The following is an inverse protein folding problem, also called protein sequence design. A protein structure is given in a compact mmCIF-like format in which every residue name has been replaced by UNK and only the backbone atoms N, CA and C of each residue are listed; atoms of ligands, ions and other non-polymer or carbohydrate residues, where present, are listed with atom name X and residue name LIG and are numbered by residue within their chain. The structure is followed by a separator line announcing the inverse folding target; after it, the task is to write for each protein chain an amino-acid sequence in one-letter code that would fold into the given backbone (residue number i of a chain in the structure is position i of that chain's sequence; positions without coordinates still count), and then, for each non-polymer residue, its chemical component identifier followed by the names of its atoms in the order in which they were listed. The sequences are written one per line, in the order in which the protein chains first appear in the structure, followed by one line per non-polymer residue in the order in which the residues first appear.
data_IF_250434948972
#
_entry.id   IF_250434948972
#
_cell.length_a   1.000
_cell.length_b   1.000
_cell.length_c   1.000
_cell.angle_alpha   90.00
_cell.angle_beta   90.00
_cell.angle_gamma   90.00
#
_symmetry.space_group_name_H-M   'P 1'
#
loop_
_entity.id
_entity.type
_entity.pdbx_description
1 polymer ?
#
# COMPACT_ATOMS: atom_id res chain seq x y z
N UNK A 1 -11.86 -24.08 13.31
CA UNK A 1 -11.12 -23.77 12.45
C UNK A 1 -9.58 -22.85 12.94
N UNK A 2 -8.37 -23.62 13.66
CA UNK A 2 -7.12 -22.50 13.87
C UNK A 2 -6.73 -22.16 12.66
N UNK A 3 -6.78 -20.46 12.65
CA UNK A 3 -6.13 -19.66 11.56
C UNK A 3 -4.83 -18.96 12.34
N UNK A 4 -3.81 -18.89 11.93
CA UNK A 4 -2.81 -17.97 11.88
C UNK A 4 -2.55 -16.95 11.19
N UNK A 5 -2.30 -15.84 11.23
CA UNK A 5 -2.26 -14.47 10.50
C UNK A 5 -0.83 -13.67 10.95
N UNK A 6 0.13 -13.86 9.87
CA UNK A 6 1.39 -13.62 10.01
C UNK A 6 1.85 -12.29 9.16
N UNK A 7 1.83 -11.00 10.08
CA UNK A 7 2.15 -9.62 9.24
C UNK A 7 3.52 -9.27 9.47
N UNK A 8 3.99 -8.50 8.31
CA UNK A 8 5.39 -8.23 8.91
C UNK A 8 6.18 -7.42 9.89
N UNK A 9 5.39 -6.39 10.74
CA UNK A 9 5.17 -5.55 11.85
C UNK A 9 4.30 -4.79 12.02
N UNK A 10 3.96 -4.85 13.42
CA UNK A 10 2.90 -4.44 13.97
C UNK A 10 3.12 -2.70 14.46
N UNK A 11 3.62 -1.49 13.94
CA UNK A 11 4.46 -0.60 14.69
C UNK A 11 3.94 0.76 14.44
N UNK A 12 3.11 0.72 13.26
CA UNK A 12 2.56 1.94 12.51
C UNK A 12 1.24 0.72 12.06
N UNK A 13 -0.10 2.09 11.74
CA UNK A 13 -1.09 1.54 11.19
C UNK A 13 -0.73 2.34 9.65
N UNK A 14 -1.49 1.65 8.92
CA UNK A 14 -1.68 2.24 7.10
C UNK A 14 -2.03 0.45 6.82
N UNK A 15 -2.17 1.24 5.18
CA UNK A 15 -2.51 0.48 4.54
C UNK A 15 -2.58 -1.56 4.23
N UNK A 16 -1.54 -1.61 5.12
CA UNK A 16 -0.81 -3.14 5.12
C UNK A 16 -1.97 -3.46 6.59
N UNK A 17 -2.02 -2.94 7.19
CA UNK A 17 -2.42 -3.11 8.69
C UNK A 17 -4.39 -2.90 8.42
N UNK A 18 -4.96 -2.44 7.66
CA UNK A 18 -5.88 -2.39 6.79
C UNK A 18 -6.29 -3.87 6.21
N UNK A 19 -5.52 -4.08 5.66
CA UNK A 19 -5.49 -5.69 5.08
C UNK A 19 -5.95 -6.73 6.25
N UNK A 20 -5.20 -6.65 7.09
CA UNK A 20 -4.72 -7.89 7.79
C UNK A 20 -6.54 -7.31 9.15
N UNK A 21 -6.98 -6.20 8.98
CA UNK A 21 -8.10 -6.07 9.87
C UNK A 21 -9.18 -6.96 8.87
N UNK A 22 -9.09 -6.28 7.86
CA UNK A 22 -10.04 -7.30 6.90
C UNK A 22 -10.45 -8.31 6.68
N UNK A 23 -8.98 -8.94 6.89
CA UNK A 23 -8.69 -10.66 7.57
C UNK A 23 -9.58 -11.06 8.45
N UNK A 24 -9.02 -10.49 9.66
CA UNK A 24 -10.00 -10.93 10.76
C UNK A 24 -11.26 -10.42 10.72
N UNK A 25 -11.97 -9.96 10.00
CA UNK A 25 -13.11 -10.08 9.72
C UNK A 25 -14.24 -11.17 9.06
N UNK A 26 -12.85 -11.79 8.34
CA UNK A 26 -13.37 -13.31 7.80
C UNK A 26 -12.82 -14.15 9.50
N UNK A 27 -11.42 -14.11 10.14
CA UNK A 27 -11.33 -14.93 10.76
C UNK A 27 -11.08 -14.31 12.16
N UNK A 28 -12.46 -13.91 12.72
CA UNK A 28 -11.98 -13.05 14.09
C UNK A 28 -11.53 -13.45 15.48
N UNK A 29 -11.12 -15.06 15.29
CA UNK A 29 -10.28 -15.86 16.65
C UNK A 29 -9.13 -16.15 15.91
N UNK A 30 -8.58 -16.06 14.55
CA UNK A 30 -7.31 -15.57 14.13
C UNK A 30 -5.97 -15.14 15.22
N UNK A 31 -4.87 -16.30 15.57
CA UNK A 31 -3.68 -15.43 16.38
C UNK A 31 -2.40 -14.67 15.25
N UNK A 32 -2.79 -13.44 15.72
CA UNK A 32 -1.42 -13.01 14.82
C UNK A 32 -0.10 -12.81 15.01
N UNK A 33 0.75 -13.16 14.48
CA UNK A 33 2.06 -13.47 14.47
C UNK A 33 3.25 -12.23 13.78
N UNK A 34 4.00 -11.64 14.26
CA UNK A 34 5.04 -10.73 13.71
C UNK A 34 6.42 -10.46 14.28
N UNK A 35 6.71 -9.88 13.71
CA UNK A 35 8.25 -9.68 13.81
C UNK A 35 8.10 -8.52 15.13
N UNK A 36 7.83 -7.62 15.52
CA UNK A 36 7.73 -6.83 16.42
C UNK A 36 6.29 -5.49 16.71
N UNK A 37 5.67 -5.80 17.94
CA UNK A 37 4.46 -4.90 17.91
C UNK A 37 4.69 -3.68 18.99
N UNK A 38 4.15 -2.84 18.52
CA UNK A 38 4.07 -1.37 19.48
C UNK A 38 2.86 -0.94 20.08
N UNK A 39 2.09 -1.53 20.85
CA UNK A 39 0.90 -1.93 21.45
C UNK A 39 0.40 -0.17 21.44
N UNK A 40 1.16 0.75 21.59
CA UNK A 40 0.91 2.55 22.14
C UNK A 40 0.72 2.62 20.46
N UNK A 41 1.29 1.92 19.41
CA UNK A 41 0.90 2.97 18.15
C UNK A 41 -0.23 2.35 17.59
N UNK A 42 -0.38 1.48 18.08
CA UNK A 42 -1.20 0.39 17.12
C UNK A 42 -2.90 0.42 17.86
N UNK A 43 -2.51 1.10 19.36
CA UNK A 43 -3.86 1.33 19.86
C UNK A 43 -5.06 -0.02 20.30
N UNK A 44 -5.65 0.17 20.15
CA UNK A 44 -6.94 -1.32 20.75
C UNK A 44 -7.27 -1.80 19.29
N UNK A 45 -6.65 -1.97 18.09
CA UNK A 45 -7.39 -1.89 16.80
C UNK A 45 -7.26 -4.10 16.65
N UNK A 46 -5.88 -4.22 17.68
CA UNK A 46 -6.24 -5.98 17.84
C UNK A 46 -5.81 -6.53 18.88
N UNK A 47 -6.93 -6.05 20.10
CA UNK A 47 -6.59 -6.19 21.32
C UNK A 47 -7.53 -7.94 21.47
N UNK A 48 -8.53 -7.73 21.14
CA UNK A 48 -9.14 -8.88 21.01
C UNK A 48 -8.06 -10.61 20.55
N UNK A 49 -7.21 -10.24 20.21
CA UNK A 49 -6.94 -11.34 19.09
C UNK A 49 -5.17 -11.45 19.80
N UNK A 50 -4.98 -12.90 20.13
CA UNK A 50 -3.64 -13.22 20.48
C UNK A 50 -2.37 -12.45 19.69
N UNK A 51 -1.50 -11.79 19.94
CA UNK A 51 -0.30 -11.26 19.47
C UNK A 51 0.89 -11.88 19.63
N UNK A 52 1.52 -12.79 18.77
CA UNK A 52 2.79 -13.51 19.44
C UNK A 52 4.16 -12.70 18.46
N UNK A 53 4.93 -12.11 18.88
CA UNK A 53 6.18 -11.43 18.16
C UNK A 53 7.56 -12.33 18.12
N UNK A 54 8.46 -12.52 17.93
CA UNK A 54 9.84 -13.17 17.60
C UNK A 54 10.25 -12.56 18.60
N UNK A 55 11.56 -13.60 18.46
CA UNK A 55 12.52 -13.30 19.62
C UNK A 55 13.20 -11.81 19.16
N UNK A 56 12.95 -11.06 18.41
CA UNK A 56 13.59 -9.85 18.33
C UNK A 56 12.67 -8.70 18.41
N UNK A 57 11.77 -9.30 19.27
CA UNK A 57 11.20 -8.24 20.12
C UNK A 57 11.45 -7.55 21.50
N UNK A 58 12.44 -8.62 21.58
CA UNK A 58 13.38 -8.38 23.22
C UNK A 58 14.51 -7.44 22.98
N UNK A 59 14.52 -7.09 21.93
CA UNK A 59 15.88 -6.41 21.58
C UNK A 59 15.73 -5.06 21.77
N UNK A 60 16.28 -4.14 22.73
CA UNK A 60 16.62 -2.85 23.11
C UNK A 60 16.07 -2.36 21.72
N UNK A 61 14.58 -1.34 21.95
CA UNK A 61 14.39 -0.39 21.09
C UNK A 61 13.98 -0.91 19.42
N UNK A 62 13.69 -2.70 19.62
CA UNK A 62 13.23 -2.88 18.60
C UNK A 62 12.10 -2.46 17.70
N UNK A 63 11.11 -1.77 18.25
CA UNK A 63 9.95 -1.24 17.39
C UNK A 63 10.51 -0.06 16.50
N UNK A 64 11.66 0.56 17.59
CA UNK A 64 12.71 1.46 16.43
C UNK A 64 13.06 1.27 15.49
N UNK A 65 14.03 0.37 15.64
CA UNK A 65 15.21 -0.30 14.65
C UNK A 65 14.94 -1.59 13.95
N UNK A 66 13.40 -1.62 13.50
CA UNK A 66 13.26 -3.12 12.97
C UNK A 66 14.08 -3.18 11.60
N UNK A 67 13.63 -1.78 10.91
CA UNK A 67 14.38 -2.01 9.70
C UNK A 67 15.59 -2.08 9.81
N UNK A 68 16.67 -2.39 10.43
CA UNK A 68 17.67 -2.39 10.79
C UNK A 68 18.41 -4.43 11.03
N UNK A 69 17.06 -4.62 11.25
CA UNK A 69 17.09 -6.06 11.91
C UNK A 69 16.94 -6.79 10.58
N UNK A 70 16.94 -6.26 9.14
CA UNK A 70 16.50 -7.37 8.14
C UNK A 70 17.17 -8.87 7.53
N UNK A 71 18.83 -8.93 8.21
CA UNK A 71 19.19 -9.81 7.91
C UNK A 71 18.77 -10.81 9.36
N UNK A 72 18.05 -10.51 10.22
CA UNK A 72 17.35 -11.66 10.88
C UNK A 72 15.99 -11.98 10.88
N UNK A 73 15.36 -11.29 10.16
CA UNK A 73 14.36 -11.48 9.91
C UNK A 73 13.54 -12.72 9.33
N UNK A 74 14.75 -13.26 8.55
CA UNK A 74 14.43 -14.92 7.85
C UNK A 74 14.05 -15.83 8.78
N UNK A 75 15.03 -15.68 9.86
CA UNK A 75 15.19 -16.84 10.76
C UNK A 75 14.10 -16.57 11.94
N UNK A 76 13.88 -15.28 12.26
CA UNK A 76 12.67 -14.91 13.42
C UNK A 76 11.22 -15.53 12.28
N UNK A 77 10.86 -15.57 11.26
CA UNK A 77 9.75 -16.01 10.51
C UNK A 77 9.72 -17.03 10.71
N UNK A 78 10.92 -17.61 10.08
CA UNK A 78 10.63 -19.78 10.33
C UNK A 78 11.13 -20.13 11.61
N UNK A 79 11.58 -19.82 12.79
CA UNK A 79 11.12 -19.86 14.16
C UNK A 79 9.97 -20.06 14.73
N UNK A 80 8.68 -19.73 14.26
CA UNK A 80 7.44 -19.41 14.36
C UNK A 80 6.75 -21.21 14.20
N UNK A 81 6.42 -21.99 14.80
CA UNK A 81 5.17 -23.40 15.08
C UNK A 81 3.99 -23.18 14.61
N UNK A 82 4.01 -23.40 13.86
CA UNK A 82 2.19 -23.68 13.25
C UNK A 82 1.84 -24.88 12.97
N UNK A 83 2.54 -26.33 13.83
CA UNK A 83 1.84 -27.62 13.73
C UNK A 83 0.75 -27.18 14.53
N UNK A 84 -0.24 -26.34 15.16
CA UNK A 84 -1.59 -26.42 15.81
C UNK A 84 -2.75 -25.83 14.83
N UNK A 85 -2.01 -25.41 13.60
CA UNK A 85 -2.86 -24.26 12.72
C UNK A 85 -3.69 -25.15 11.23
N UNK A 86 -4.42 -24.97 11.41
CA UNK A 86 -5.21 -25.17 9.79
C UNK A 86 -5.35 -24.50 8.91
N UNK A 87 -4.95 -22.99 8.77
CA UNK A 87 -4.84 -22.58 7.90
C UNK A 87 -3.62 -21.37 8.45
N UNK A 88 -2.93 -21.12 7.38
CA UNK A 88 -1.64 -19.94 7.80
C UNK A 88 -1.84 -18.56 6.43
N UNK A 89 -2.15 -17.49 7.21
CA UNK A 89 -2.50 -16.38 6.04
C UNK A 89 -1.27 -15.05 6.17
N UNK A 90 -0.42 -15.17 5.48
CA UNK A 90 0.45 -14.47 5.24
C UNK A 90 0.15 -12.65 4.82
N UNK A 91 0.11 -11.41 4.93
CA UNK A 91 -0.16 -10.60 4.58
C UNK A 91 1.70 -9.88 4.48
N UNK A 92 2.43 -9.48 3.75
CA UNK A 92 3.74 -9.18 3.69
C UNK A 92 3.98 -8.50 2.08
N UNK A 93 5.38 -7.41 2.64
CA UNK A 93 5.99 -6.80 2.26
C UNK A 93 7.49 -6.69 2.18
N UNK A 94 7.69 -7.90 3.79
CA UNK A 94 8.95 -8.13 3.36
C UNK A 94 9.25 -9.78 3.64
N UNK A 95 9.19 -10.26 5.34
CA UNK A 95 9.59 -11.40 5.36
C UNK A 95 8.42 -12.70 6.06
N UNK A 96 7.50 -12.08 6.13
CA UNK A 96 6.16 -12.44 6.71
C UNK A 96 5.70 -13.34 5.70
N UNK A 97 5.53 -13.52 4.63
CA UNK A 97 5.59 -15.05 3.72
C UNK A 97 6.44 -15.95 4.04
N UNK A 98 7.98 -15.87 4.37
CA UNK A 98 8.59 -16.61 4.77
C UNK A 98 8.11 -17.93 5.88
N UNK A 99 7.55 -17.93 6.52
CA UNK A 99 7.25 -19.16 7.58
C UNK A 99 7.17 -20.33 6.97
N UNK A 100 7.20 -21.08 7.79
CA UNK A 100 7.45 -23.00 7.56
C UNK A 100 5.72 -23.17 8.33
N UNK A 101 5.09 -24.05 7.39
CA UNK A 101 3.65 -24.84 7.64
C UNK A 101 4.10 -26.16 7.31
N UNK A 102 3.44 -26.83 8.34
CA UNK A 102 3.00 -28.81 8.03
C UNK A 102 2.38 -28.45 6.43
N UNK A 103 2.60 -29.78 5.96
CA UNK A 103 2.46 -30.12 4.55
C UNK A 103 1.03 -29.77 4.41
N UNK A 104 0.21 -30.42 5.49
CA UNK A 104 -1.76 -30.60 5.35
C UNK A 104 -1.91 -28.51 5.74
N UNK A 105 -1.09 -28.11 5.93
CA UNK A 105 -1.66 -26.50 6.80
C UNK A 105 -1.68 -25.89 5.44
N UNK A 106 -2.26 -25.47 4.94
CA UNK A 106 -2.73 -24.45 3.73
C UNK A 106 -1.53 -22.78 4.01
N UNK A 107 -0.81 -22.46 3.17
CA UNK A 107 -0.02 -21.46 3.27
C UNK A 107 -0.65 -20.37 2.59
N UNK A 108 -1.06 -19.63 2.76
CA UNK A 108 -1.89 -18.11 1.44
C UNK A 108 -0.78 -16.99 2.00
N UNK A 109 -0.72 -16.22 1.10
CA UNK A 109 0.32 -15.18 0.84
C UNK A 109 -0.32 -14.35 0.27
N UNK A 110 -1.19 -12.93 1.27
CA UNK A 110 -1.30 -11.67 0.49
C UNK A 110 -0.30 -11.03 0.65
N UNK A 111 0.23 -10.56 -0.75
CA UNK A 111 1.40 -10.13 -1.38
C UNK A 111 0.97 -8.34 -1.61
N UNK A 112 1.78 -7.39 -0.58
CA UNK A 112 1.36 -6.31 -0.67
C UNK A 112 2.82 -5.72 -1.82
N UNK A 113 3.87 -6.39 -1.57
CA UNK A 113 5.45 -6.06 -2.68
C UNK A 113 6.22 -6.65 -2.43
N UNK A 114 6.65 -7.42 -3.52
CA UNK A 114 8.04 -8.14 -3.09
C UNK A 114 8.44 -6.99 -2.75
N UNK A 115 10.18 -7.79 -1.98
CA UNK A 115 11.13 -6.46 -1.41
C UNK A 115 11.74 -5.48 -1.79
N UNK A 116 11.19 -4.47 -2.67
CA UNK A 116 11.24 -3.28 -3.02
C UNK A 116 12.71 -3.10 -3.42
N UNK A 117 13.50 -2.28 -1.86
CA UNK A 117 14.76 -2.40 -1.63
C UNK A 117 15.66 -3.72 -1.60
N UNK A 118 15.43 -5.06 -2.08
CA UNK A 118 16.32 -5.80 -2.42
C UNK A 118 16.19 -6.23 -4.20
N UNK A 119 15.03 -5.84 -4.88
CA UNK A 119 14.91 -5.84 -5.68
C UNK A 119 15.06 -4.88 -6.87
N UNK A 120 14.17 -4.18 -7.51
CA UNK A 120 13.76 -3.10 -9.15
C UNK A 120 14.38 -1.72 -8.03
N UNK A 121 13.80 -1.70 -6.81
CA UNK A 121 14.85 -0.05 -6.03
C UNK A 121 15.99 -0.30 -5.22
N UNK A 122 16.27 -1.50 -5.89
CA UNK A 122 17.91 -1.69 -4.19
C UNK A 122 18.80 -1.08 -4.86
N UNK A 123 19.45 -0.26 -6.02
CA UNK A 123 20.07 1.18 -6.45
C UNK A 123 19.82 2.60 -5.73
N UNK A 124 18.23 2.65 -5.99
CA UNK A 124 17.95 3.39 -5.45
C UNK A 124 17.29 3.70 -4.14
N UNK A 125 17.62 2.90 -3.44
CA UNK A 125 17.58 2.70 -1.97
C UNK A 125 19.04 2.86 -1.30
N UNK A 126 20.18 2.14 -1.85
CA UNK A 126 21.63 2.31 -1.98
C UNK A 126 21.95 3.68 -2.19
N UNK A 127 21.39 4.08 -3.11
CA UNK A 127 22.40 5.43 -3.38
C UNK A 127 21.89 6.52 -2.05
N UNK A 128 20.36 6.33 -1.25
CA UNK A 128 20.36 7.44 -0.22
C UNK A 128 20.81 6.72 0.92
N UNK A 129 21.42 5.87 0.92
CA UNK A 129 21.80 5.02 2.30
C UNK A 129 23.56 5.69 2.80
N UNK A 130 23.48 5.74 3.83
CA UNK A 130 24.62 6.31 4.69
C UNK A 130 26.08 4.99 4.32
N UNK A 131 26.95 5.37 4.30
CA UNK A 131 28.64 4.43 4.01
C UNK A 131 28.20 3.14 4.90
N UNK A 132 27.87 2.83 6.06
CA UNK A 132 27.76 1.83 6.58
C UNK A 132 26.55 1.12 5.92
N UNK A 133 25.29 1.68 5.72
CA UNK A 133 24.65 0.75 5.44
C UNK A 133 24.57 0.31 3.58
N UNK A 134 25.80 1.13 2.85
CA UNK A 134 25.92 0.69 1.69
C UNK A 134 26.37 -0.77 2.32
N UNK A 135 27.59 -1.00 2.75
CA UNK A 135 28.84 -1.71 3.35
C UNK A 135 27.61 -3.42 3.07
N UNK A 136 26.92 -3.22 4.49
CA UNK A 136 26.00 -4.17 4.90
C UNK A 136 24.63 -4.50 3.48
N UNK A 137 24.66 -3.66 2.74
CA UNK A 137 23.20 -4.15 1.71
C UNK A 137 24.27 -4.18 0.59
N UNK A 138 25.43 -4.18 0.06
CA UNK A 138 26.37 -4.72 -1.10
C UNK A 138 26.66 -6.30 -0.45
N UNK A 139 26.95 -6.81 1.17
CA UNK A 139 27.06 -7.74 1.57
C UNK A 139 26.39 -8.97 1.55
N UNK A 140 24.80 -8.26 1.96
CA UNK A 140 24.15 -9.05 2.58
C UNK A 140 22.88 -9.59 1.43
N UNK A 141 22.52 -8.10 0.49
CA UNK A 141 21.39 -8.56 0.15
C UNK A 141 21.30 -9.39 -0.87
N UNK A 142 22.27 -10.29 -1.87
CA UNK A 142 22.26 -11.16 -2.62
C UNK A 142 21.69 -12.12 -1.74
N UNK A 143 22.30 -12.63 -0.64
CA UNK A 143 21.62 -13.64 0.45
C UNK A 143 20.09 -13.52 0.31
N UNK A 144 19.17 -12.14 0.84
CA UNK A 144 18.19 -12.07 0.98
C UNK A 144 17.59 -12.41 -0.31
N UNK A 145 17.63 -12.05 -1.56
CA UNK A 145 17.26 -11.89 -2.76
C UNK A 145 17.26 -13.46 -3.09
N UNK A 146 18.14 -14.39 -2.55
CA UNK A 146 17.77 -15.76 -2.77
C UNK A 146 16.96 -16.23 -1.72
N UNK A 147 17.14 -16.14 -0.62
CA UNK A 147 16.26 -16.54 0.66
C UNK A 147 14.39 -15.95 0.55
N UNK A 148 14.51 -14.77 -0.56
CA UNK A 148 13.12 -14.26 -0.57
C UNK A 148 12.35 -15.66 -1.89
N UNK A 149 13.34 -15.85 -2.75
CA UNK A 149 12.96 -16.82 -3.56
C UNK A 149 12.79 -17.68 -3.24
N UNK A 150 13.22 -18.60 -2.65
CA UNK A 150 13.40 -19.62 -1.84
C UNK A 150 11.78 -19.99 -1.00
N UNK A 151 12.21 -18.79 -0.27
CA UNK A 151 10.47 -18.57 0.56
C UNK A 151 9.41 -18.73 0.14
N UNK A 152 9.25 -18.12 -1.21
CA UNK A 152 7.95 -17.67 -2.06
C UNK A 152 7.78 -19.02 -2.57
N UNK A 153 8.53 -20.53 -3.01
CA UNK A 153 8.29 -21.13 -3.18
C UNK A 153 7.15 -22.43 -1.96
N UNK A 154 7.78 -22.26 -1.40
CA UNK A 154 6.87 -22.59 0.17
C UNK A 154 5.42 -22.23 0.15
N UNK A 155 5.01 -21.20 -1.07
CA UNK A 155 3.82 -21.13 -0.50
C UNK A 155 2.80 -21.38 -1.53
N UNK A 156 1.29 -21.94 -0.73
CA UNK A 156 0.51 -22.53 -1.84
C UNK A 156 -0.36 -21.86 -2.76
N UNK A 157 -0.74 -20.66 -2.01
CA UNK A 157 -1.25 -19.70 -2.96
C UNK A 157 -0.79 -18.53 -2.46
N UNK A 158 -0.39 -17.79 -3.77
CA UNK A 158 0.35 -16.06 -3.68
C UNK A 158 -1.43 -15.20 -4.21
N UNK A 159 -1.34 -14.45 -3.33
CA UNK A 159 -2.71 -13.19 -3.98
C UNK A 159 -1.90 -11.85 -4.12
N UNK A 160 -1.74 -11.49 -4.70
CA UNK A 160 -1.17 -9.59 -5.02
C UNK A 160 -2.10 -8.81 -4.99
N UNK A 161 -1.87 -7.35 -4.40
CA UNK A 161 -2.75 -6.22 -4.80
C UNK A 161 -3.06 -5.68 -5.51
N UNK A 162 -2.54 -6.09 -6.59
CA UNK A 162 -2.73 -5.54 -8.23
C UNK A 162 -2.40 -6.20 -9.20
N UNK A 163 -2.74 -5.36 -10.26
CA UNK A 163 -1.75 -6.71 -11.61
C UNK A 163 -0.40 -6.09 -11.53
N UNK A 164 0.11 -4.64 -11.40
CA UNK A 164 1.70 -4.25 -11.35
C UNK A 164 2.06 -5.08 -10.13
N UNK A 165 1.12 -5.82 -9.04
CA UNK A 165 2.62 -6.62 -7.87
C UNK A 165 2.33 -8.23 -8.64
N UNK A 166 1.33 -8.68 -9.52
CA UNK A 166 1.40 -9.49 -9.86
C UNK A 166 2.70 -10.16 -10.77
N UNK A 167 2.55 -8.95 -12.22
CA UNK A 167 3.90 -9.11 -12.94
C UNK A 167 5.13 -9.11 -12.01
N UNK A 168 5.77 -8.25 -10.55
CA UNK A 168 6.49 -8.13 -9.98
C UNK A 168 6.81 -9.98 -9.56
N UNK A 169 5.90 -10.30 -8.59
CA UNK A 169 5.66 -11.97 -8.65
C UNK A 169 6.70 -12.32 -9.42
N UNK A 170 5.85 -12.72 -11.09
CA UNK A 170 6.49 -13.50 -11.72
C UNK A 170 7.95 -13.08 -12.38
N UNK A 171 8.05 -11.64 -11.92
CA UNK A 171 9.46 -11.35 -12.22
C UNK A 171 10.46 -11.83 -11.54
N UNK A 172 10.25 -11.48 -10.30
CA UNK A 172 11.16 -12.16 -9.33
C UNK A 172 11.20 -13.27 -8.83
N UNK A 173 9.48 -13.95 -8.68
CA UNK A 173 9.72 -15.30 -7.81
C UNK A 173 9.46 -16.50 -8.67
N UNK A 174 9.18 -16.27 -10.42
CA UNK A 174 8.71 -16.65 -11.09
C UNK A 174 7.45 -17.35 -10.77
N UNK A 175 6.63 -17.05 -10.06
CA UNK A 175 5.29 -17.79 -10.04
C UNK A 175 4.17 -16.86 -10.34
N UNK A 176 3.20 -17.52 -10.77
CA UNK A 176 1.86 -16.85 -10.70
C UNK A 176 1.35 -16.34 -9.35
N UNK A 177 0.43 -15.73 -9.56
CA UNK A 177 -0.77 -14.92 -8.12
C UNK A 177 -1.81 -14.68 -8.85
N UNK A 178 -2.81 -14.94 -8.05
CA UNK A 178 -4.52 -14.23 -8.09
C UNK A 178 -4.30 -12.72 -8.11
N UNK A 179 -4.85 -11.59 -8.29
CA UNK A 179 -5.22 -10.28 -8.43
C UNK A 179 -6.53 -10.19 -7.50
N UNK A 180 -6.34 -9.98 -6.12
CA UNK A 180 -7.36 -9.45 -5.24
C UNK A 180 -6.95 -7.75 -4.61
N UNK A 181 -7.27 -7.32 -5.28
CA UNK A 181 -7.28 -5.37 -4.74
C UNK A 181 -7.63 -5.29 -3.30
N UNK A 182 -6.69 -4.44 -2.42
CA UNK A 182 -7.01 -4.55 -1.26
C UNK A 182 -8.49 -3.76 -1.00
N UNK A 183 -8.47 -3.84 0.29
CA UNK A 183 -9.87 -3.30 0.70
C UNK A 183 -9.50 -1.55 0.76
N UNK A 184 -10.93 -1.03 0.18
CA UNK A 184 -10.79 0.74 0.50
C UNK A 184 -12.17 0.73 1.37
N UNK A 185 -12.04 1.58 2.34
CA UNK A 185 -13.12 2.05 3.26
C UNK A 185 -13.26 3.12 2.79
N UNK A 186 -14.48 2.66 1.63
CA UNK A 186 -15.35 4.17 0.90
C UNK A 186 -16.01 4.59 2.28
N UNK A 187 -17.07 3.97 3.07
CA UNK A 187 -18.16 4.68 4.01
C UNK A 187 -17.93 6.22 4.72
N UNK A 188 -16.63 6.85 4.32
CA UNK A 188 -16.41 7.97 4.98
C UNK A 188 -16.20 8.90 4.05
N UNK A 189 -16.35 8.76 3.06
CA UNK A 189 -15.76 9.44 1.89
C UNK A 189 -16.81 9.22 0.46
N UNK A 190 -17.68 10.15 0.38
CA UNK A 190 -19.13 10.21 -0.02
C UNK A 190 -19.52 11.72 -1.11
N UNK A 191 -19.51 11.97 -2.24
CA UNK A 191 -19.77 12.52 -2.75
C UNK A 191 -20.94 13.93 -2.12
N UNK A 192 -20.53 15.03 -2.16
CA UNK A 192 -21.37 16.29 -1.69
C UNK A 192 -22.27 17.00 -3.37
N UNK A 193 -23.60 17.61 -2.50
CA UNK A 193 -23.91 18.40 -3.93
C UNK A 193 -23.25 19.10 -4.52
N UNK A 194 -23.03 20.44 -3.71
CA UNK A 194 -22.38 21.52 -4.13
C UNK A 194 -20.76 21.90 -3.99
N UNK A 195 -19.69 21.23 -4.74
CA UNK A 195 -18.63 21.07 -4.02
C UNK A 195 -18.07 22.47 -4.84
N UNK A 196 -16.74 23.27 -4.32
CA UNK A 196 -16.07 24.42 -4.05
C UNK A 196 -15.46 23.97 -5.25
N UNK A 197 -14.80 23.26 -5.56
CA UNK A 197 -14.10 22.82 -7.01
C UNK A 197 -12.72 24.13 -7.15
N UNK A 198 -12.16 24.99 -6.31
CA UNK A 198 -12.07 26.02 -6.62
C UNK A 198 -9.95 25.69 -6.02
N UNK A 199 -9.71 24.70 -5.94
CA UNK A 199 -8.40 24.07 -5.53
C UNK A 199 -7.94 22.49 -6.08
N UNK A 200 -6.71 22.24 -6.02
CA UNK A 200 -6.29 20.86 -6.17
C UNK A 200 -5.95 20.08 -4.71
N UNK A 201 -5.71 19.08 -4.83
CA UNK A 201 -5.15 18.35 -3.35
C UNK A 201 -4.27 17.55 -3.85
N UNK A 202 -3.04 17.62 -3.45
CA UNK A 202 -2.40 16.57 -3.35
C UNK A 202 -2.06 16.13 -1.70
N UNK A 203 -2.08 14.91 -1.26
CA UNK A 203 -2.51 14.32 -0.14
C UNK A 203 -1.32 12.85 -0.45
N UNK A 204 -0.66 12.65 0.73
CA UNK A 204 0.66 11.93 1.39
C UNK A 204 1.09 12.01 2.18
N UNK A 205 2.26 11.21 2.70
CA UNK A 205 3.31 11.15 3.40
C UNK A 205 4.41 11.87 2.60
N UNK A 206 4.87 13.29 3.09
CA UNK A 206 5.75 14.19 2.32
C UNK A 206 7.03 13.38 2.67
N UNK A 207 7.29 12.61 1.55
CA UNK A 207 8.29 11.34 1.73
C UNK A 207 9.02 11.41 0.40
N UNK A 208 10.32 10.99 -0.31
CA UNK A 208 10.99 11.74 -1.55
C UNK A 208 10.22 11.05 -2.43
N UNK A 209 9.78 9.94 -2.33
CA UNK A 209 9.52 8.80 -3.20
C UNK A 209 7.45 8.58 -3.72
N UNK A 210 7.04 10.03 -2.82
CA UNK A 210 5.73 10.20 -3.39
C UNK A 210 5.30 11.30 -4.30
N UNK A 211 6.94 12.24 -5.01
CA UNK A 211 7.39 13.45 -5.48
C UNK A 211 5.73 14.42 -5.14
N UNK A 212 5.85 15.18 -4.51
CA UNK A 212 5.08 15.99 -4.13
C UNK A 212 5.31 17.63 -4.66
N UNK A 213 6.95 17.23 -4.41
CA UNK A 213 7.69 18.10 -5.63
C UNK A 213 7.01 18.88 -6.89
N UNK A 214 6.53 17.61 -7.89
CA UNK A 214 5.58 17.78 -9.10
C UNK A 214 4.33 18.61 -9.24
N UNK A 215 3.72 17.93 -8.14
CA UNK A 215 2.54 19.15 -8.06
C UNK A 215 2.65 20.77 -7.37
N UNK A 216 3.29 20.31 -6.64
CA UNK A 216 4.18 22.19 -6.02
C UNK A 216 4.31 22.94 -6.96
N UNK A 217 5.53 22.52 -8.24
CA UNK A 217 5.98 22.91 -9.29
C UNK A 217 4.82 23.25 -10.24
N UNK A 218 4.30 22.38 -10.54
CA UNK A 218 2.83 22.26 -11.52
C UNK A 218 1.94 22.82 -11.48
N UNK A 219 1.86 23.51 -10.30
CA UNK A 219 0.48 24.29 -9.43
C UNK A 219 1.28 25.80 -9.42
N UNK A 220 2.45 26.14 -8.86
CA UNK A 220 3.47 27.37 -8.87
C UNK A 220 3.24 27.55 -10.17
N UNK A 221 3.92 27.04 -11.17
CA UNK A 221 3.36 27.16 -12.56
C UNK A 221 2.50 28.21 -13.28
N UNK A 222 1.33 27.35 -12.81
CA UNK A 222 0.35 27.59 -13.58
C UNK A 222 -0.76 28.10 -12.93
N UNK A 223 -0.17 28.86 -11.86
CA UNK A 223 -1.30 30.10 -11.12
C UNK A 223 -2.16 29.16 -10.01
N UNK A 224 -2.66 27.66 -10.26
CA UNK A 224 -3.04 26.88 -9.73
C UNK A 224 -3.45 26.97 -8.54
N UNK A 225 -4.71 27.12 -7.52
CA UNK A 225 -4.63 26.84 -6.19
C UNK A 225 -4.35 25.15 -5.74
N UNK A 226 -3.63 25.19 -4.55
CA UNK A 226 -3.14 23.14 -4.51
C UNK A 226 -3.05 23.46 -3.18
N UNK A 227 -3.77 22.70 -2.36
CA UNK A 227 -3.83 22.24 -0.96
C UNK A 227 -2.89 20.71 -0.85
N UNK A 228 -1.54 21.02 -0.07
CA UNK A 228 -0.30 19.83 0.31
C UNK A 228 -1.25 19.45 2.02
N UNK A 229 -1.70 18.20 2.09
CA UNK A 229 -1.96 17.58 2.79
C UNK A 229 -0.79 16.54 3.51
N UNK A 230 -0.54 16.37 4.60
CA UNK A 230 0.13 15.46 5.03
C UNK A 230 1.59 16.07 5.84
N UNK A 231 2.63 15.35 6.52
CA UNK A 231 4.11 15.61 7.16
C UNK A 231 4.80 14.60 6.22
N UNK A 232 6.18 14.69 6.94
CA UNK A 232 7.06 14.04 6.59
C UNK A 232 8.44 15.01 6.46
N UNK A 233 9.62 13.98 6.23
CA UNK A 233 10.81 14.77 6.04
C UNK A 233 11.00 15.83 4.52
N UNK A 234 10.57 15.46 3.61
CA UNK A 234 10.23 16.52 2.95
C UNK A 234 9.40 17.97 2.82
N UNK A 235 8.72 18.16 4.09
CA UNK A 235 7.69 19.00 4.25
C UNK A 235 8.81 20.77 4.19
N UNK A 236 10.33 20.70 4.88
CA UNK A 236 10.55 21.85 4.61
C UNK A 236 11.25 22.15 3.18
N UNK A 237 11.59 20.86 2.50
CA UNK A 237 11.73 21.03 0.75
C UNK A 237 10.82 21.67 0.26
N UNK A 238 9.94 21.33 0.66
CA UNK A 238 8.18 21.66 0.15
C UNK A 238 7.85 23.24 0.35
N UNK A 239 7.90 23.91 1.22
CA UNK A 239 7.79 24.47 2.08
C UNK A 239 8.68 25.84 0.68
N UNK A 240 10.16 25.31 1.30
CA UNK A 240 10.55 26.62 0.51
C UNK A 240 10.64 26.56 -1.26
N UNK A 241 10.36 25.46 -1.69
CA UNK A 241 9.98 25.21 -3.51
C UNK A 241 8.60 26.35 -3.62
N UNK A 242 8.00 25.69 -2.94
CA UNK A 242 6.73 26.92 -2.76
C UNK A 242 7.17 28.14 -2.40
N UNK A 243 7.77 28.83 -1.43
CA UNK A 243 7.95 30.04 -1.50
C UNK A 243 7.83 31.23 -2.48
N UNK A 244 7.39 32.40 -2.05
CA UNK A 244 6.37 33.38 -2.86
C UNK A 244 5.45 32.95 -3.69
N UNK A 245 4.68 31.85 -3.59
CA UNK A 245 3.74 31.26 -4.43
C UNK A 245 2.13 31.43 -3.30
N UNK A 246 1.15 32.01 -3.40
CA UNK A 246 0.26 32.61 -2.63
C UNK A 246 -0.50 31.75 -2.78
N UNK A 247 -0.88 30.67 -3.61
CA UNK A 247 -1.87 29.70 -4.15
C UNK A 247 -1.38 28.37 -3.38
N UNK A 248 -0.37 28.61 -2.65
CA UNK A 248 0.07 26.88 -2.39
C UNK A 248 -0.22 26.90 -0.62
N UNK A 249 -1.42 26.07 -0.71
CA UNK A 249 -1.02 26.01 1.10
C UNK A 249 -1.02 24.54 1.74
N UNK A 250 0.14 24.76 2.85
CA UNK A 250 0.13 23.09 3.73
C UNK A 250 -0.56 23.22 4.77
N UNK A 251 -0.76 21.88 4.98
CA UNK A 251 -2.23 21.89 5.81
C UNK A 251 -1.65 21.23 7.08
N UNK A 252 -0.38 20.17 6.80
CA UNK A 252 0.03 19.93 7.82
C UNK A 252 -0.91 18.05 7.70
N UNK A 253 -0.87 16.89 8.96
CA UNK A 253 -1.55 16.46 9.30
C UNK A 253 -3.12 17.27 9.83
N UNK A 254 -3.65 16.31 9.24
CA UNK A 254 -4.71 16.56 9.43
C UNK A 254 -5.75 15.52 10.00
N UNK A 255 -7.41 15.40 10.56
CA UNK A 255 -8.03 14.27 10.79
C UNK A 255 -8.49 13.93 9.68
N UNK A 256 -9.20 12.32 9.28
CA UNK A 256 -9.51 11.94 8.63
C UNK A 256 -11.08 12.69 7.88
N UNK A 257 -12.03 13.13 8.85
CA UNK A 257 -12.55 14.26 8.63
C UNK A 257 -12.75 15.33 7.74
N UNK A 258 -11.52 15.94 7.98
CA UNK A 258 -11.06 17.27 7.44
C UNK A 258 -10.38 16.52 5.78
N UNK A 259 -9.65 15.71 6.33
CA UNK A 259 -9.17 15.01 4.55
C UNK A 259 -10.34 14.79 3.84
N UNK A 260 -11.44 14.31 4.30
CA UNK A 260 -12.86 14.00 3.64
C UNK A 260 -13.06 15.23 2.92
N UNK A 261 -13.58 16.42 3.89
CA UNK A 261 -14.00 17.44 3.47
C UNK A 261 -13.15 18.68 2.37
N UNK A 262 -11.55 18.25 2.37
CA UNK A 262 -11.54 18.40 1.41
C UNK A 262 -10.92 17.49 0.03
N UNK A 263 -11.00 16.65 0.33
CA UNK A 263 -11.22 15.34 -0.79
C UNK A 263 -12.71 15.80 -1.36
N UNK A 264 -14.13 16.04 -1.14
CA UNK A 264 -15.11 16.22 -1.25
C UNK A 264 -15.46 17.82 -1.97
N UNK A 265 -14.40 18.76 -1.50
CA UNK A 265 -14.48 20.40 -2.17
C UNK A 265 -13.00 20.40 -3.51
N UNK A 266 -12.38 19.62 -3.54
CA UNK A 266 -11.00 19.67 -4.46
C UNK A 266 -11.68 20.00 -5.75
N UNK A 267 -10.97 20.22 -6.88
CA UNK A 267 -11.29 20.07 -8.24
C UNK A 267 -10.61 18.49 -8.56
N UNK A 268 -9.35 18.78 -8.50
CA UNK A 268 -9.04 16.79 -8.53
C UNK A 268 -7.99 17.02 -7.36
N UNK A 269 -7.70 15.45 -7.30
CA UNK A 269 -6.42 15.32 -6.48
C UNK A 269 -5.35 15.04 -7.69
N UNK A 270 -4.13 15.21 -7.93
CA UNK A 270 -3.09 15.32 -8.25
C UNK A 270 -1.74 14.31 -7.13
N UNK A 271 -1.54 13.07 -8.11
CA UNK A 271 -0.68 12.00 -7.65
C UNK A 271 0.18 11.50 -8.31
N UNK A 272 1.30 11.91 -7.65
CA UNK A 272 2.68 11.98 -8.56
C UNK A 272 3.34 10.82 -8.21
N UNK A 273 3.34 9.27 -7.11
CA UNK A 273 3.76 8.39 -6.92
C UNK A 273 3.80 7.49 -7.67
N UNK A 274 4.55 6.52 -7.84
CA UNK A 274 4.58 5.25 -8.19
C UNK A 274 4.43 4.38 -7.46
N UNK A 275 3.12 4.19 -7.02
CA UNK A 275 2.91 2.70 -5.86
C UNK A 275 2.49 1.51 -6.38
N UNK A 276 2.30 0.63 -5.38
CA UNK A 276 1.96 -1.00 -5.58
C UNK A 276 0.55 -0.77 -6.08
N UNK A 277 -0.33 -0.32 -5.52
CA UNK A 277 -1.91 -0.46 -5.76
C UNK A 277 -2.52 1.61 -5.39
N UNK A 278 -2.29 2.03 -4.34
CA UNK A 278 -2.84 3.68 -4.54
C UNK A 278 -4.08 3.96 -4.14
N UNK A 279 -4.19 3.69 -2.72
CA UNK A 279 -5.64 3.65 -1.98
C UNK A 279 -6.10 5.56 -1.86
N UNK A 280 -5.56 6.63 -1.85
CA UNK A 280 -5.70 8.01 -2.03
C UNK A 280 -6.47 8.31 -3.11
N UNK A 281 -6.07 8.01 -4.24
CA UNK A 281 -6.97 7.76 -5.83
C UNK A 281 -8.00 7.49 -5.43
N UNK A 282 -8.36 6.24 -5.25
CA UNK A 282 -9.92 5.56 -4.58
C UNK A 282 -10.45 6.33 -3.69
N UNK A 283 -9.90 7.18 -2.75
CA UNK A 283 -10.52 7.93 -1.83
C UNK A 283 -10.74 8.98 -2.09
N UNK A 284 -10.59 9.75 -3.11
CA UNK A 284 -10.72 11.21 -3.89
C UNK A 284 -11.96 10.70 -4.87
N UNK A 285 -11.55 9.51 -5.47
CA UNK A 285 -12.94 9.19 -6.59
C UNK A 285 -13.98 8.59 -5.61
N UNK A 286 -13.67 7.99 -4.58
CA UNK A 286 -14.99 8.04 -3.30
C UNK A 286 -15.56 9.04 -3.46
N UNK A 287 -15.23 10.23 -3.24
CA UNK A 287 -15.45 11.61 -3.16
C UNK A 287 -16.42 12.14 -4.06
N UNK A 288 -16.70 11.46 -5.58
CA UNK A 288 -16.44 11.70 -6.68
C UNK A 288 -15.70 12.91 -7.41
N UNK A 289 -14.41 12.93 -7.06
CA UNK A 289 -13.56 13.97 -7.50
C UNK A 289 -12.41 12.85 -8.50
N UNK A 290 -12.15 13.58 -9.35
CA UNK A 290 -11.39 12.82 -10.57
C UNK A 290 -9.71 12.93 -10.18
N UNK A 291 -8.73 12.17 -10.75
CA UNK A 291 -7.37 12.23 -10.68
C UNK A 291 -6.64 12.44 -11.50
N UNK A 292 -5.37 12.94 -11.29
CA UNK A 292 -4.37 13.33 -12.32
C UNK A 292 -3.22 12.94 -12.01
N UNK A 293 -3.16 11.71 -12.55
CA UNK A 293 -1.88 10.99 -11.88
C UNK A 293 -0.70 10.59 -12.84
N UNK A 294 0.53 10.33 -11.82
CA UNK A 294 1.60 9.57 -12.63
C UNK A 294 1.01 8.44 -12.91
N UNK A 295 1.31 8.36 -14.54
CA UNK A 295 0.62 6.74 -15.42
C UNK A 295 1.43 5.40 -15.25
N UNK A 296 1.89 5.36 -13.51
CA UNK A 296 3.14 4.30 -13.51
C UNK A 296 2.36 2.83 -11.74
N UNK A 297 2.72 1.98 -12.05
CA UNK A 297 2.28 1.31 -10.90
C UNK A 297 1.10 1.40 -10.89
N UNK A 298 0.47 0.69 -9.75
CA UNK A 298 -1.34 0.40 -9.00
C UNK A 298 -2.23 1.55 -9.66
N UNK A 299 -1.60 2.72 -9.95
CA UNK A 299 -2.74 3.54 -10.21
C UNK A 299 -3.68 3.49 -11.65
N UNK A 300 -2.86 2.89 -12.54
CA UNK A 300 -3.22 2.63 -13.79
C UNK A 300 -4.10 1.35 -13.77
N UNK A 301 -4.49 0.58 -12.70
CA UNK A 301 -5.50 -0.12 -12.18
C UNK A 301 -6.80 0.13 -11.36
N UNK A 302 -6.80 1.44 -11.04
CA UNK A 302 -7.57 2.51 -9.97
C UNK A 302 -7.94 4.21 -10.77
N UNK A 303 -7.87 4.19 -11.92
CA UNK A 303 -8.06 5.60 -12.41
C UNK A 303 -8.41 5.00 -13.88
N UNK A 304 -9.04 5.48 -14.53
CA UNK A 304 -9.90 5.22 -16.08
C UNK A 304 -9.51 6.64 -16.84
N UNK A 305 -8.19 6.55 -17.19
CA UNK A 305 -8.74 7.70 -18.23
C UNK A 305 -9.17 8.61 -19.34
N UNK A 306 -9.23 9.79 -19.04
CA UNK A 306 -10.71 10.81 -19.78
C UNK A 306 -11.82 9.95 -18.95
N UNK A 307 -12.01 9.31 -18.06
CA UNK A 307 -13.25 9.13 -17.29
C UNK A 307 -13.43 9.25 -15.90
N UNK A 308 -12.13 8.61 -14.94
CA UNK A 308 -11.74 9.19 -13.75
C UNK A 308 -10.81 9.82 -13.27
N UNK A 309 -9.95 10.27 -14.67
CA UNK A 309 -8.96 10.54 -14.41
C UNK A 309 -8.38 10.77 -15.27
N UNK A 310 -7.12 11.49 -15.58
CA UNK A 310 -6.35 11.79 -16.77
C UNK A 310 -4.47 11.24 -16.15
N UNK A 311 -3.56 10.72 -17.00
CA UNK A 311 -2.60 10.13 -16.44
C UNK A 311 -2.07 11.46 -17.37
N UNK A 312 -0.64 11.79 -16.85
CA UNK A 312 1.13 12.04 -17.34
C UNK A 312 2.19 10.81 -17.29
N UNK A 313 2.54 11.05 -18.79
CA UNK A 313 3.89 9.95 -18.79
C UNK A 313 4.72 10.01 -18.15
N UNK A 314 5.62 11.00 -17.67
CA UNK A 314 6.87 11.45 -17.14
C UNK A 314 7.01 11.85 -16.05
N UNK A 315 7.35 11.61 -14.88
CA UNK A 315 7.51 11.67 -13.77
C UNK A 315 8.21 13.21 -13.20
N UNK A 316 7.16 14.39 -13.99
CA UNK A 316 8.22 15.84 -13.78
C UNK A 316 7.13 16.80 -13.92
N UNK A 317 7.34 18.09 -13.22
CA UNK A 317 6.40 19.31 -13.64
C UNK A 317 5.89 19.32 -14.80
N UNK A 318 6.72 19.25 -16.21
CA UNK A 318 5.72 19.77 -16.86
C UNK A 318 5.12 18.69 -17.53
N UNK A 319 5.50 17.56 -17.95
CA UNK A 319 4.28 16.52 -18.03
C UNK A 319 2.92 16.42 -17.06
N UNK A 320 3.47 16.85 -16.06
CA UNK A 320 1.98 17.26 -14.87
C UNK A 320 1.13 18.62 -14.94
N UNK A 321 1.81 19.50 -15.68
CA UNK A 321 0.92 20.37 -16.36
C UNK A 321 0.17 20.47 -17.44
N UNK A 322 1.10 19.83 -18.49
CA UNK A 322 0.13 19.36 -19.52
C UNK A 322 -1.44 18.43 -19.30
N UNK A 323 -0.63 17.36 -18.06
CA UNK A 323 -2.30 16.73 -17.69
C UNK A 323 -3.02 17.73 -17.11
N UNK A 324 -2.46 19.00 -16.55
CA UNK A 324 -3.87 19.40 -15.76
C UNK A 324 -4.20 20.73 -16.78
N UNK A 325 -3.89 20.66 -17.65
CA UNK A 325 -4.10 21.73 -19.16
C UNK A 325 -5.28 20.69 -19.38
N UNK A 326 -4.59 19.23 -20.03
CA UNK A 326 -5.75 18.35 -20.59
C UNK A 326 -6.89 18.54 -19.83
N UNK A 327 -6.36 17.74 -18.30
CA UNK A 327 -7.64 17.74 -17.48
C UNK A 327 -9.04 18.90 -17.63
N UNK A 328 -8.33 19.64 -17.59
CA UNK A 328 -9.42 21.30 -17.20
C UNK A 328 -9.99 21.17 -18.79
N UNK A 329 -9.65 20.77 -20.09
CA UNK A 329 -10.22 20.47 -21.17
C UNK A 329 -11.36 19.96 -21.64
N UNK A 330 -10.72 18.70 -20.72
CA UNK A 330 -11.99 17.26 -20.67
C UNK A 330 -13.22 18.04 -19.76
N UNK A 331 -12.83 18.84 -18.50
CA UNK A 331 -13.90 19.11 -17.33
C UNK A 331 -14.55 20.73 -17.65
N UNK A 332 -14.49 21.10 -18.40
CA UNK A 332 -14.94 22.24 -19.30
C UNK A 332 -16.06 21.41 -20.47
N UNK A 333 -15.56 19.39 -20.84
CA UNK A 333 -16.88 19.30 -21.57
C UNK A 333 -17.69 18.58 -21.17
N UNK A 334 -17.41 18.24 -19.76
CA UNK A 334 -18.44 17.20 -18.81
C UNK A 334 -17.56 16.15 -18.81
N UNK A 335 -16.88 15.71 -18.93
CA UNK A 335 -16.17 14.54 -19.04
C UNK A 335 -16.13 13.84 -17.39
N UNK A 336 -16.11 14.44 -16.43
CA UNK A 336 -15.73 13.98 -15.59
C UNK A 336 -17.45 14.16 -14.57
N UNK A 337 -17.94 13.13 -14.62
CA UNK A 337 -19.38 13.33 -13.87
C UNK A 337 -19.26 12.30 -11.94
N UNK A 338 -19.35 13.35 -11.25
CA UNK A 338 -18.95 12.97 -9.81
C UNK A 338 -19.99 11.29 -9.55
N UNK A 339 -20.87 11.07 -10.25
CA UNK A 339 -21.30 9.80 -9.92
C UNK A 339 -20.74 8.50 -10.33
N UNK A 340 -20.16 8.49 -11.49
CA UNK A 340 -19.27 7.75 -12.33
C UNK A 340 -18.24 7.51 -11.55
N UNK A 341 -17.94 8.32 -10.93
CA UNK A 341 -16.32 8.20 -10.60
C UNK A 341 -16.49 7.51 -9.23
N UNK A 342 -17.34 8.03 -8.32
CA UNK A 342 -17.36 7.47 -6.64
C UNK A 342 -18.24 5.79 -7.15
N UNK A 343 -19.41 5.58 -8.32
CA UNK A 343 -19.39 3.91 -8.50
C UNK A 343 -17.95 3.20 -9.06
N UNK A 344 -17.13 4.14 -9.64
CA UNK A 344 -15.99 3.25 -10.04
C UNK A 344 -15.23 3.22 -8.86
N UNK A 345 -14.81 4.10 -7.84
CA UNK A 345 -14.29 3.35 -6.28
C UNK A 345 -15.14 2.84 -5.72
N UNK A 346 -16.41 2.68 -5.43
CA UNK A 346 -17.24 1.58 -4.70
C UNK A 346 -16.53 0.11 -5.50
N UNK A 347 -16.60 -0.38 -6.70
CA UNK A 347 -15.87 -1.54 -7.16
C UNK A 347 -14.56 -2.01 -6.40
N UNK A 348 -13.95 -1.35 -5.85
CA UNK A 348 -12.86 -1.60 -4.56
C UNK A 348 -13.71 -1.43 -3.20
N UNK A 349 -14.21 -1.98 -2.73
CA UNK A 349 -15.54 -1.74 -1.42
C UNK A 349 -14.42 -2.92 -0.61
N UNK A 350 -14.23 -3.03 0.88
CA UNK A 350 -14.11 -4.00 1.37
C UNK A 350 -14.81 -5.32 1.51
N UNK A 351 -16.18 -5.05 1.07
CA UNK A 351 -17.28 -6.36 1.21
C UNK A 351 -16.72 -6.96 -0.19
N UNK A 352 -16.29 -6.48 -1.40
CA UNK A 352 -15.26 -7.17 -2.73
C UNK A 352 -14.47 -8.03 -2.30
N UNK A 353 -13.44 -7.35 -1.12
CA UNK A 353 -11.95 -8.01 -0.47
C UNK A 353 -12.93 -9.25 0.48
N UNK A 354 -13.49 -8.79 0.69
CA UNK A 354 -13.72 -10.10 1.68
C UNK A 354 -14.13 -10.93 0.99
N UNK A 355 -15.53 -11.15 0.02
CA UNK A 355 -15.68 -12.12 -0.57
C UNK A 355 -15.16 -12.76 -1.51
N UNK A 356 -14.19 -11.90 -2.04
CA UNK A 356 -13.14 -12.39 -3.27
C UNK A 356 -12.02 -13.42 -2.19
N UNK A 357 -11.35 -12.48 -1.24
CA UNK A 357 -10.53 -13.32 0.06
C UNK A 357 -11.15 -14.46 0.34
N UNK A 358 -12.07 -14.66 1.11
CA UNK A 358 -12.87 -16.12 1.46
C UNK A 358 -13.01 -17.18 0.42
N UNK A 359 -13.22 -16.56 -0.65
CA UNK A 359 -13.30 -17.84 -1.92
C UNK A 359 -11.78 -18.14 -2.03
N UNK A 360 -10.69 -17.56 -2.53
CA UNK A 360 -9.66 -17.73 -2.69
C UNK A 360 -9.03 -18.78 -1.44
N UNK A 361 -9.09 -18.46 -0.04
CA UNK A 361 -9.10 -19.00 0.83
C UNK A 361 -9.69 -20.53 1.18
N UNK A 362 -10.77 -20.78 0.89
CA UNK A 362 -11.51 -21.74 0.36
C UNK A 362 -10.91 -22.47 -0.55
N UNK A 363 -10.65 -22.23 -2.17
CA UNK A 363 -9.73 -23.41 -3.03
C UNK A 363 -8.39 -23.63 -2.28
N UNK A 364 -7.65 -22.49 -1.65
CA UNK A 364 -6.07 -22.84 -1.01
C UNK A 364 -6.47 -24.27 -0.08
N UNK A 365 -7.36 -24.05 1.01
CA UNK A 365 -7.85 -25.13 1.78
C UNK A 365 -8.46 -26.77 1.03
N UNK A 366 -9.14 -26.58 0.05
CA UNK A 366 -9.26 -27.50 -0.77
C UNK A 366 -8.23 -28.29 -1.56
N UNK A 367 -7.33 -27.55 -2.20
CA UNK A 367 -6.14 -27.76 -3.31
C UNK A 367 -5.40 -28.63 -2.22
N UNK A 368 -4.97 -28.66 -0.99
CA UNK A 368 -3.98 -28.72 0.00
C UNK A 368 -4.74 -29.68 1.06
N UNK A 369 -6.13 -30.17 0.85
CA UNK A 369 -7.05 -31.19 1.10
C UNK A 369 -6.82 -32.32 0.41
N UNK A 370 -7.01 -32.10 -1.00
CA UNK A 370 -6.72 -33.19 -1.95
C UNK A 370 -5.37 -33.53 -2.00
N UNK A 371 -4.34 -33.09 -1.75
CA UNK A 371 -2.98 -33.79 -1.78
C UNK A 371 -2.85 -34.48 -0.92
N UNK A 372 -3.71 -34.19 0.22
CA UNK A 372 -3.45 -35.24 1.57
C UNK A 372 -3.96 -36.67 1.47
N UNK A 373 -5.59 -36.88 0.61
CA UNK A 373 -5.91 -37.87 0.68
C UNK A 373 -5.44 -38.51 -0.48
N UNK A 374 -4.61 -38.41 -1.87
CA UNK A 374 -4.24 -39.09 -2.04
C UNK A 374 -2.83 -40.20 -1.62
N UNK A 375 -2.73 -39.97 -0.76
CA UNK A 375 -1.48 -40.57 0.03
C UNK A 375 -2.22 -41.64 1.15
#
# INVERSE_FOLDING_TARGET
MKVAIVHDWLVNYGGAESVVESILKIYPDADIFTLVYDKRKIGKRFQNNIVVTSSLQKLPFATKLYTKLLKFMPKAFESFDFSNYDLVICSSSSCAKGVITPPDVPHIAYVHTPMRYAWDLFFDYRKRSGRLTRFFMDRWMSGIRAWDYISSQRIDTLIANSKYIARRIEKFWKRDSEVIYPPVHLEKFTPVKNPSLDYYVAFSRLVPYKRIDIAVDACKALGKNLVVIGSGSEEKSLKKRASGAKNITFTGRISDEKLCAYLQNCKALIFCAEEDFGIVPLEAQACGRPVIAYGKGGVCETVKDGVTGVFFPEQTASSAREAIERFEALDKKGAFKSETIARHAASFSEERFIREFKAAAKRAQKMVNQRTVHK
#
